data_IF_111207532950
#
_entry.id   IF_111207532950
#
_cell.length_a   1.000
_cell.length_b   1.000
_cell.length_c   1.000
_cell.angle_alpha   90.00
_cell.angle_beta   90.00
_cell.angle_gamma   90.00
#
_symmetry.space_group_name_H-M   'P 1'
#
loop_
_entity.id
_entity.type
_entity.pdbx_description
1 polymer ?
#
# COMPACT_ATOMS: atom_id res chain seq x y z
N UNK A 1 3.15 9.98 0.05
CA UNK A 1 1.73 10.41 -0.20
C UNK A 1 1.56 10.17 -1.73
N UNK A 2 0.36 10.32 -1.73
CA UNK A 2 0.33 10.20 -3.05
C UNK A 2 -0.84 11.43 -3.62
N UNK A 3 -0.26 12.27 -4.64
CA UNK A 3 -0.98 13.95 -4.59
C UNK A 3 -2.04 13.05 -5.70
N UNK A 4 -2.79 14.41 -6.14
CA UNK A 4 -3.60 14.17 -7.25
C UNK A 4 -3.12 14.15 -9.05
N UNK A 5 -1.92 14.67 -8.88
CA UNK A 5 -1.09 14.12 -9.96
C UNK A 5 -0.90 12.66 -10.12
N UNK A 6 -0.36 11.93 -9.29
CA UNK A 6 0.03 10.85 -9.50
C UNK A 6 -1.20 9.78 -9.06
N UNK A 7 -2.68 9.94 -8.90
CA UNK A 7 -3.88 9.54 -9.00
C UNK A 7 -3.66 10.02 -10.85
N UNK A 8 -3.93 10.75 -10.87
CA UNK A 8 -4.16 11.08 -12.39
C UNK A 8 -3.45 10.08 -13.58
N UNK A 9 -1.79 9.71 -13.14
CA UNK A 9 -1.05 8.87 -13.94
C UNK A 9 -2.27 7.65 -13.55
N UNK A 10 -2.09 7.04 -12.09
CA UNK A 10 -2.87 6.15 -12.00
C UNK A 10 -4.18 5.81 -12.93
N UNK A 11 -5.15 6.83 -12.63
CA UNK A 11 -6.52 6.94 -13.83
C UNK A 11 -5.78 6.87 -15.22
N UNK A 12 -4.90 7.34 -15.56
CA UNK A 12 -4.54 6.70 -17.36
C UNK A 12 -4.30 5.40 -17.46
N UNK A 13 -3.12 5.50 -16.93
CA UNK A 13 -2.88 3.41 -17.08
C UNK A 13 -4.22 2.88 -16.77
N UNK A 14 -4.79 2.89 -15.94
CA UNK A 14 -6.66 2.27 -15.94
C UNK A 14 -7.15 2.39 -17.44
N UNK A 15 -6.84 3.30 -18.01
CA UNK A 15 -8.01 3.85 -19.15
C UNK A 15 -6.86 3.28 -20.22
N UNK A 16 -5.44 3.43 -20.34
CA UNK A 16 -4.44 2.73 -21.11
C UNK A 16 -4.48 1.14 -21.38
N UNK A 17 -4.97 0.52 -19.82
CA UNK A 17 -5.54 -1.35 -19.47
C UNK A 17 -6.52 -1.44 -20.12
N UNK A 18 -7.71 -0.68 -20.05
CA UNK A 18 -8.58 -0.92 -20.13
C UNK A 18 -9.57 0.23 -20.73
N UNK A 19 -9.53 -0.01 -22.24
CA UNK A 19 -10.10 0.92 -23.01
C UNK A 19 -11.50 1.13 -23.52
N UNK A 20 -11.51 -0.36 -23.18
CA UNK A 20 -13.39 -0.70 -23.52
C UNK A 20 -14.73 -0.20 -22.78
N UNK A 21 -13.56 -0.28 -21.15
CA UNK A 21 -14.63 -0.02 -19.94
C UNK A 21 -14.47 0.74 -18.80
N UNK A 22 -13.15 1.46 -19.23
CA UNK A 22 -12.35 2.74 -17.75
C UNK A 22 -13.55 3.76 -18.49
N UNK A 23 -14.19 4.75 -17.85
CA UNK A 23 -14.36 5.91 -17.88
C UNK A 23 -13.63 6.67 -18.67
N UNK A 24 -13.98 7.29 -19.64
CA UNK A 24 -13.18 8.76 -20.13
C UNK A 24 -13.23 10.36 -19.59
N UNK A 25 -12.26 9.87 -18.24
CA UNK A 25 -12.10 11.01 -17.89
C UNK A 25 -11.81 12.64 -18.28
N UNK A 26 -10.96 12.47 -19.86
CA UNK A 26 -10.22 13.09 -20.40
C UNK A 26 -11.23 14.33 -20.78
N UNK A 27 -12.76 13.77 -21.29
CA UNK A 27 -13.71 14.87 -21.65
C UNK A 27 -14.51 15.92 -20.81
N UNK A 28 -13.77 15.50 -19.72
CA UNK A 28 -14.10 16.23 -18.58
C UNK A 28 -12.78 16.48 -17.49
N UNK A 29 -11.92 17.69 -17.25
CA UNK A 29 -11.16 18.01 -16.82
C UNK A 29 -11.25 18.16 -15.09
N UNK A 30 -12.84 18.75 -15.05
CA UNK A 30 -13.36 19.05 -13.54
C UNK A 30 -13.52 17.55 -12.70
N UNK A 31 -14.27 16.75 -13.97
CA UNK A 31 -14.55 15.46 -13.19
C UNK A 31 -13.01 14.89 -13.33
N UNK A 32 -12.39 14.51 -13.65
CA UNK A 32 -11.00 14.25 -13.70
C UNK A 32 -10.42 14.46 -12.53
N UNK A 33 -9.88 15.97 -12.10
CA UNK A 33 -9.84 15.99 -10.78
C UNK A 33 -10.48 15.82 -9.69
N UNK A 34 -11.31 16.03 -9.77
CA UNK A 34 -12.74 15.33 -8.27
C UNK A 34 -11.98 13.92 -8.30
N UNK A 35 -12.52 13.24 -9.71
CA UNK A 35 -12.31 11.99 -9.17
C UNK A 35 -11.10 11.41 -8.53
N UNK A 36 -9.73 12.43 -9.46
CA UNK A 36 -8.36 11.73 -8.75
C UNK A 36 -7.76 11.95 -7.00
N UNK A 37 -9.06 13.52 -6.62
CA UNK A 37 -8.70 13.68 -5.53
C UNK A 37 -9.08 12.62 -4.60
N UNK A 38 -10.23 12.10 -5.09
CA UNK A 38 -11.15 10.79 -4.54
C UNK A 38 -10.45 9.51 -4.41
N UNK A 39 -9.41 8.91 -5.31
CA UNK A 39 -8.70 7.90 -5.18
C UNK A 39 -7.15 8.57 -4.53
N UNK A 40 -6.64 9.25 -5.07
CA UNK A 40 -5.59 9.79 -4.00
C UNK A 40 -5.93 9.78 -2.30
N UNK A 41 -7.37 10.65 -1.78
CA UNK A 41 -7.91 9.78 -1.00
C UNK A 41 -7.73 8.37 -0.05
N UNK A 42 -7.98 8.03 -1.33
CA UNK A 42 -8.62 6.35 -1.00
C UNK A 42 -6.94 5.83 -0.67
N UNK A 43 -6.38 5.67 -1.55
CA UNK A 43 -5.18 5.39 -1.18
C UNK A 43 -4.60 5.60 0.10
N UNK A 44 -3.81 7.23 -0.40
CA UNK A 44 -3.43 7.64 1.23
C UNK A 44 -3.70 7.11 2.34
N UNK A 45 -5.35 6.31 2.36
CA UNK A 45 -5.40 6.12 3.85
C UNK A 45 -5.06 4.64 4.24
N UNK A 46 -4.59 3.82 2.82
CA UNK A 46 -4.04 2.86 2.83
C UNK A 46 -2.41 2.75 3.57
N UNK A 47 -1.91 4.09 3.41
CA UNK A 47 -0.31 4.31 3.06
C UNK A 47 -0.14 3.65 2.16
N UNK A 48 -0.77 3.13 0.73
CA UNK A 48 0.08 2.67 -0.78
C UNK A 48 0.88 4.06 -1.11
N UNK A 49 1.83 3.54 -1.87
CA UNK A 49 2.76 4.34 -2.91
C UNK A 49 2.41 4.18 -4.06
N UNK A 50 2.20 5.05 -5.34
CA UNK A 50 2.20 5.01 -5.96
C UNK A 50 2.37 4.01 -7.26
N UNK A 51 4.06 3.92 -6.83
CA UNK A 51 4.25 2.56 -7.72
C UNK A 51 3.74 1.35 -7.49
N UNK A 52 2.91 1.05 -6.39
CA UNK A 52 2.43 -0.28 -5.43
C UNK A 52 1.14 -0.32 -6.38
N UNK A 53 0.45 0.85 -6.50
CA UNK A 53 -0.68 0.72 -7.40
C UNK A 53 -0.88 0.60 -8.48
N UNK A 54 0.61 1.26 -9.37
CA UNK A 54 0.84 1.24 -10.74
C UNK A 54 1.33 -0.14 -11.14
N UNK A 55 1.49 -0.95 -10.01
CA UNK A 55 1.90 -2.56 -10.25
C UNK A 55 0.61 -3.03 -9.91
N UNK A 56 -0.40 -2.88 -8.93
CA UNK A 56 -1.67 -3.76 -8.88
C UNK A 56 -2.44 -2.72 -10.42
N UNK A 57 -2.16 -1.69 -11.39
CA UNK A 57 -2.99 -1.73 -12.27
C UNK A 57 -2.75 -3.16 -13.26
N UNK A 58 -1.80 -3.44 -13.13
CA UNK A 58 -0.88 -4.07 -14.28
C UNK A 58 -1.19 -5.35 -14.34
N UNK A 59 -1.28 -5.79 -12.69
CA UNK A 59 -1.72 -7.11 -12.28
C UNK A 59 -2.83 -7.70 -12.62
N UNK A 60 -3.87 -6.39 -12.16
CA UNK A 60 -5.39 -6.50 -12.27
C UNK A 60 -5.99 -6.63 -13.69
N UNK A 61 -5.14 -5.85 -14.87
CA UNK A 61 -5.06 -6.13 -16.38
C UNK A 61 -4.98 -7.53 -16.97
N UNK A 62 -3.78 -8.15 -16.19
CA UNK A 62 -3.30 -9.34 -16.77
C UNK A 62 -4.08 -10.59 -16.12
N UNK A 63 -4.69 -10.32 -14.78
CA UNK A 63 -4.99 -11.82 -14.51
C UNK A 63 -6.84 -11.61 -15.04
N UNK A 64 -7.96 -9.92 -14.66
CA UNK A 64 -9.00 -10.16 -14.97
C UNK A 64 -9.36 -8.71 -16.14
N UNK A 65 -8.93 -9.15 -17.14
CA UNK A 65 -8.91 -7.68 -17.91
C UNK A 65 -10.42 -7.51 -18.92
N UNK A 66 -11.44 -7.62 -17.98
CA UNK A 66 -12.99 -7.73 -18.55
C UNK A 66 -13.58 -6.48 -18.11
N UNK A 67 -13.29 -5.72 -17.14
CA UNK A 67 -13.52 -4.84 -16.14
C UNK A 67 -12.60 -3.50 -15.73
N UNK A 68 -12.67 -2.50 -15.91
CA UNK A 68 -11.44 -1.55 -15.36
C UNK A 68 -11.46 -2.16 -13.77
N UNK A 69 -10.58 -1.63 -13.12
CA UNK A 69 -10.45 -1.81 -11.63
C UNK A 69 -10.95 -0.29 -11.01
N UNK A 70 -12.01 -0.79 -10.32
CA UNK A 70 -12.39 0.33 -8.90
C UNK A 70 -11.10 0.46 -8.20
N UNK A 71 -10.70 1.65 -8.00
CA UNK A 71 -10.17 1.91 -6.67
C UNK A 71 -9.66 1.06 -5.54
N UNK A 72 -10.43 0.78 -4.82
CA UNK A 72 -11.16 0.11 -3.88
C UNK A 72 -9.99 -1.47 -3.93
N UNK A 73 -9.97 -2.29 -5.45
CA UNK A 73 -9.68 -3.16 -6.09
C UNK A 73 -8.14 -3.39 -5.88
N UNK A 74 -8.03 -1.99 -6.31
CA UNK A 74 -6.53 -1.67 -7.13
C UNK A 74 -6.11 -1.49 -5.33
N UNK A 75 -6.77 -0.79 -4.18
CA UNK A 75 -6.06 -1.14 -2.93
C UNK A 75 -5.87 -2.53 -2.38
N UNK A 76 -6.54 -3.62 -2.79
CA UNK A 76 -6.60 -4.76 -2.54
C UNK A 76 -5.10 -5.31 -3.29
N UNK A 77 -4.82 -5.68 -4.31
CA UNK A 77 -4.17 -6.02 -4.90
C UNK A 77 -2.59 -5.37 -4.44
N UNK A 78 -2.40 -3.78 -4.03
CA UNK A 78 -1.42 -3.44 -3.61
C UNK A 78 -0.90 -3.87 -2.72
N UNK A 79 -2.40 -4.11 -2.11
CA UNK A 79 -1.78 -4.42 -0.45
C UNK A 79 -1.16 -6.30 -0.31
N UNK A 80 -1.62 -7.09 -1.71
CA UNK A 80 -0.75 -7.97 -1.69
C UNK A 80 0.17 -8.54 -2.10
N UNK A 81 0.53 -7.20 -2.97
CA UNK A 81 2.20 -7.44 -4.05
C UNK A 81 2.60 -6.79 -3.35
N UNK A 82 2.46 -6.15 -1.77
CA UNK A 82 3.65 -5.41 -0.78
C UNK A 82 3.94 -6.52 0.19
N UNK A 83 2.71 -7.42 0.39
CA UNK A 83 2.96 -8.54 1.32
C UNK A 83 4.08 -9.56 0.82
N UNK A 84 3.43 -9.66 -0.38
CA UNK A 84 4.53 -11.16 -1.37
C UNK A 84 5.55 -10.51 -1.56
N UNK A 85 5.84 -8.97 -1.21
CA UNK A 85 7.60 -8.53 -1.64
C UNK A 85 7.92 -9.10 -0.16
N UNK A 86 7.42 -8.41 1.13
CA UNK A 86 7.74 -8.71 2.07
C UNK A 86 8.07 -9.99 2.60
N UNK A 87 7.11 -11.41 2.00
CA UNK A 87 7.01 -12.95 2.25
C UNK A 87 8.61 -13.31 1.80
N UNK A 88 8.76 -12.80 0.35
CA UNK A 88 9.90 -13.30 -0.38
C UNK A 88 11.16 -12.70 0.15
N UNK A 89 11.22 -11.54 0.73
CA UNK A 89 12.45 -10.54 1.43
C UNK A 89 12.45 -11.86 3.08
N UNK A 90 11.80 -12.37 3.85
CA UNK A 90 11.81 -12.63 4.89
C UNK A 90 12.04 -14.43 4.22
N UNK A 91 11.51 -15.06 3.06
CA UNK A 91 12.09 -16.28 2.86
C UNK A 91 13.57 -16.25 2.29
N UNK A 92 14.23 -15.39 1.84
CA UNK A 92 16.08 -15.18 2.36
C UNK A 92 16.76 -15.38 3.39
N UNK A 93 17.54 -16.36 3.47
CA UNK A 93 17.90 -16.96 4.99
C UNK A 93 18.76 -15.65 5.87
N UNK A 94 19.43 -14.79 4.89
CA UNK A 94 20.14 -13.50 5.80
C UNK A 94 19.64 -12.63 6.36
N UNK A 95 17.93 -12.69 5.48
CA UNK A 95 17.13 -11.50 6.28
C UNK A 95 16.37 -11.81 7.30
N UNK A 96 16.13 -13.30 7.68
CA UNK A 96 15.56 -14.08 8.72
C UNK A 96 16.35 -13.32 9.97
N UNK A 97 17.80 -13.90 10.25
CA UNK A 97 18.54 -13.63 11.35
C UNK A 97 18.60 -11.97 11.60
N UNK A 98 18.39 -11.10 10.65
CA UNK A 98 18.67 -9.70 10.55
C UNK A 98 17.16 -8.96 11.25
N UNK A 99 16.56 -10.30 11.46
CA UNK A 99 14.66 -9.33 11.15
C UNK A 99 14.66 -9.97 12.71
N UNK A 100 15.34 -11.47 13.14
CA UNK A 100 15.35 -12.26 14.47
C UNK A 100 15.74 -10.98 15.66
N UNK A 101 17.30 -10.83 15.04
CA UNK A 101 17.76 -9.96 15.95
C UNK A 101 17.54 -8.96 16.32
N UNK A 102 16.33 -7.80 15.42
CA UNK A 102 15.58 -7.11 15.81
C UNK A 102 14.83 -6.91 16.08
N UNK A 103 13.73 -8.01 16.27
CA UNK A 103 12.57 -8.06 17.18
C UNK A 103 13.14 -8.60 18.62
N UNK A 104 14.62 -8.75 18.62
CA UNK A 104 14.86 -9.36 19.95
C UNK A 104 15.51 -8.50 20.86
N UNK A 105 16.00 -7.22 20.09
CA UNK A 105 16.84 -6.10 20.71
C UNK A 105 15.35 -5.21 21.32
N UNK A 106 14.11 -5.00 20.02
CA UNK A 106 13.18 -4.75 20.86
C UNK A 106 12.28 -5.19 22.37
N UNK A 107 12.68 -6.50 21.91
CA UNK A 107 11.94 -7.12 23.14
C UNK A 107 12.60 -6.69 24.33
N UNK A 108 14.37 -7.01 24.19
CA UNK A 108 15.14 -6.51 25.41
C UNK A 108 14.95 -5.24 25.85
N UNK A 109 14.68 -4.00 25.13
CA UNK A 109 14.28 -2.88 25.38
C UNK A 109 12.61 -2.38 26.00
N UNK A 110 11.84 -3.60 25.53
CA UNK A 110 10.75 -3.41 26.07
C UNK A 110 10.63 -3.90 27.90
N UNK A 111 11.31 -4.90 28.06
CA UNK A 111 11.93 -5.53 28.81
C UNK A 111 12.43 -4.48 30.03
N UNK A 112 13.31 -4.20 29.38
CA UNK A 112 14.67 -3.19 30.15
C UNK A 112 13.53 -1.85 30.68
N UNK A 113 12.36 -1.70 30.32
CA UNK A 113 11.92 -0.55 30.40
C UNK A 113 10.71 -0.83 31.37
N UNK A 114 10.03 -2.05 31.56
CA UNK A 114 9.42 -2.11 32.77
C UNK A 114 9.66 -2.52 34.16
N UNK A 115 10.77 -2.35 34.50
CA UNK A 115 11.75 -2.43 35.43
C UNK A 115 11.92 -1.16 36.45
N UNK A 116 11.41 -0.38 36.84
CA UNK A 116 11.72 0.39 37.79
C UNK A 116 10.57 0.80 39.04
N UNK A 117 10.77 0.20 40.07
CA UNK A 117 10.22 0.73 41.43
C UNK A 117 8.60 0.84 41.29
N UNK A 118 7.98 -0.72 42.14
CA UNK A 118 6.98 -0.04 43.54
C UNK A 118 7.86 -1.09 44.62
N UNK A 119 8.76 -0.35 45.32
CA UNK A 119 9.07 -1.13 46.81
C UNK A 119 8.97 0.45 48.06
N UNK A 120 7.83 0.45 48.37
CA UNK A 120 7.47 0.93 49.24
C UNK A 120 7.38 0.37 50.47
N UNK A 121 8.03 0.65 51.71
CA UNK A 121 8.35 -0.26 52.82
C UNK A 121 6.97 -0.41 53.56
N UNK A 122 7.12 -1.69 53.99
CA UNK A 122 6.26 -2.40 54.83
C UNK A 122 6.72 -1.89 56.47
N UNK A 123 5.40 -0.81 57.01
CA UNK A 123 5.55 -0.63 58.12
C UNK A 123 3.90 -0.82 58.84
#
# INVERSE_FOLDING_TARGET
MITRSDALDIMTAVIAAHPRTAPRWHDDPDAARATADIWAKMFNRHNLAAPDILEAVIVRAADTPQTAPEPGELVAAARQIRQDRASREQGDRDQRALHEAKIDRKIANFAGNFGMEIDGPIR
#
